data_IF_186307284039
#
_entry.id   IF_186307284039
#
_cell.length_a   1.000
_cell.length_b   1.000
_cell.length_c   1.000
_cell.angle_alpha   90.00
_cell.angle_beta   90.00
_cell.angle_gamma   90.00
#
_symmetry.space_group_name_H-M   'P 1'
#
loop_
_entity.id
_entity.type
_entity.pdbx_description
1 polymer ?
#
# COMPACT_ATOMS: atom_id res chain seq x y z
N UNK A 1 -27.97 42.99 26.11
CA UNK A 1 -27.00 42.57 24.69
C UNK A 1 -26.47 41.76 25.16
N UNK A 2 -26.36 40.45 24.48
CA UNK A 2 -26.73 40.04 23.65
C UNK A 2 -27.30 38.00 22.89
N UNK A 3 -28.52 38.05 23.09
CA UNK A 3 -28.74 36.83 22.63
C UNK A 3 -28.61 36.25 21.18
N UNK A 4 -27.83 35.04 20.97
CA UNK A 4 -27.69 34.73 19.56
C UNK A 4 -28.14 32.63 19.73
N UNK A 5 -28.78 32.35 19.80
CA UNK A 5 -29.70 31.31 19.18
C UNK A 5 -28.73 30.76 18.25
N UNK A 6 -28.61 29.57 18.36
CA UNK A 6 -27.98 28.21 17.28
C UNK A 6 -29.38 27.10 16.79
N UNK A 7 -30.08 27.17 15.79
CA UNK A 7 -31.25 26.40 15.38
C UNK A 7 -30.30 25.63 14.28
N UNK A 8 -30.13 24.25 14.77
CA UNK A 8 -29.60 23.34 13.75
C UNK A 8 -30.68 22.50 13.49
N UNK A 9 -31.63 22.67 12.76
CA UNK A 9 -32.45 21.91 11.82
C UNK A 9 -31.83 20.72 10.94
N UNK A 10 -31.29 19.48 11.12
CA UNK A 10 -30.89 18.81 9.76
C UNK A 10 -32.80 18.11 9.49
N UNK A 11 -32.77 18.56 8.03
CA UNK A 11 -33.68 18.38 7.08
C UNK A 11 -33.43 17.08 6.42
N UNK A 12 -33.67 15.62 6.81
CA UNK A 12 -33.88 14.58 6.00
C UNK A 12 -34.89 15.30 4.51
N UNK A 13 -34.30 15.31 3.87
CA UNK A 13 -34.89 14.55 2.24
C UNK A 13 -34.12 13.40 1.77
N UNK A 14 -35.50 12.58 2.28
CA UNK A 14 -35.04 11.64 1.04
C UNK A 14 -35.29 11.72 -0.14
N UNK A 15 -34.17 11.44 -1.30
CA UNK A 15 -34.15 11.35 -2.66
C UNK A 15 -34.33 10.48 -3.06
N UNK A 16 -35.10 9.33 -3.33
CA UNK A 16 -35.30 8.01 -4.15
C UNK A 16 -34.84 8.53 -5.32
N UNK A 17 -33.23 7.86 -5.67
CA UNK A 17 -33.17 7.54 -7.00
C UNK A 17 -34.04 6.64 -8.15
N UNK A 18 -34.25 7.24 -8.88
CA UNK A 18 -34.70 6.00 -9.99
C UNK A 18 -33.78 4.90 -10.47
N UNK A 19 -34.31 3.50 -10.51
CA UNK A 19 -34.21 2.72 -11.13
C UNK A 19 -33.68 2.88 -12.78
N UNK A 20 -32.67 2.87 -13.61
CA UNK A 20 -32.74 3.36 -14.77
C UNK A 20 -32.00 1.81 -15.12
N UNK A 21 -32.52 1.50 -16.27
CA UNK A 21 -32.72 0.05 -17.07
C UNK A 21 -31.38 -0.13 -17.80
N UNK A 22 -30.66 -1.42 -17.99
CA UNK A 22 -29.85 -2.00 -18.52
C UNK A 22 -30.49 -1.59 -20.13
N UNK A 23 -29.11 -0.97 -20.92
CA UNK A 23 -29.35 -0.66 -22.60
C UNK A 23 -27.66 -1.29 -22.37
N UNK A 24 -27.70 -2.53 -23.28
CA UNK A 24 -26.25 -2.64 -23.97
C UNK A 24 -26.20 -1.74 -24.86
N UNK A 25 -25.08 -1.38 -25.54
CA UNK A 25 -24.47 -0.85 -26.70
C UNK A 25 -23.74 -1.15 -27.50
N UNK A 26 -23.58 -1.45 -28.40
CA UNK A 26 -22.84 -2.15 -29.05
C UNK A 26 -20.96 -1.57 -29.27
N UNK A 27 -20.16 -2.68 -29.81
CA UNK A 27 -18.82 -2.47 -30.06
C UNK A 27 -18.84 -1.77 -31.57
N UNK A 28 -18.13 -0.68 -31.99
CA UNK A 28 -17.41 0.02 -33.26
C UNK A 28 -17.17 1.37 -33.18
N UNK A 29 -15.77 1.12 -33.52
CA UNK A 29 -15.26 2.05 -34.57
C UNK A 29 -14.72 2.92 -33.82
N UNK A 30 -13.40 4.30 -34.28
CA UNK A 30 -12.75 5.10 -33.26
C UNK A 30 -13.19 6.46 -33.90
N UNK A 31 -13.22 6.98 -33.28
CA UNK A 31 -12.70 8.82 -33.27
C UNK A 31 -13.43 10.39 -32.74
N UNK A 32 -13.12 10.30 -31.59
CA UNK A 32 -13.16 11.78 -30.85
C UNK A 32 -12.53 12.33 -29.71
N UNK A 33 -11.54 13.07 -30.10
CA UNK A 33 -10.68 13.45 -29.30
C UNK A 33 -12.21 14.72 -28.35
N UNK A 34 -12.28 14.26 -27.15
CA UNK A 34 -13.46 15.25 -26.16
C UNK A 34 -11.94 15.91 -25.59
N UNK A 35 -12.42 16.99 -25.52
CA UNK A 35 -11.70 17.81 -24.27
C UNK A 35 -11.83 17.39 -23.13
N UNK A 36 -10.35 16.98 -22.67
CA UNK A 36 -10.42 16.81 -20.90
C UNK A 36 -10.36 18.15 -20.20
N UNK A 37 -12.05 18.19 -19.71
CA UNK A 37 -12.23 18.89 -18.57
C UNK A 37 -12.35 18.03 -17.65
N UNK A 38 -12.49 18.94 -16.33
CA UNK A 38 -12.50 17.97 -14.70
C UNK A 38 -13.48 16.93 -15.13
N UNK A 39 -13.56 15.84 -15.20
CA UNK A 39 -14.95 14.82 -14.02
C UNK A 39 -15.43 13.62 -15.09
N UNK A 40 -14.45 13.39 -15.86
CA UNK A 40 -15.74 11.69 -16.33
C UNK A 40 -14.47 11.03 -15.42
N UNK A 41 -14.96 10.30 -14.23
CA UNK A 41 -14.12 9.50 -13.55
C UNK A 41 -15.44 8.29 -13.41
N UNK A 42 -14.90 6.81 -14.16
CA UNK A 42 -15.98 5.65 -14.53
C UNK A 42 -15.62 4.68 -13.01
N UNK A 43 -16.83 4.79 -12.48
CA UNK A 43 -17.00 4.25 -11.35
C UNK A 43 -16.72 2.63 -11.75
N UNK A 44 -16.16 1.64 -11.09
CA UNK A 44 -16.64 0.11 -11.91
C UNK A 44 -15.77 -0.68 -10.78
N UNK A 45 -16.10 -1.70 -11.35
CA UNK A 45 -15.48 -3.44 -10.70
C UNK A 45 -14.87 -4.27 -11.70
N UNK A 46 -13.46 -4.66 -11.41
CA UNK A 46 -12.65 -5.28 -12.22
C UNK A 46 -12.47 -6.63 -11.12
N UNK A 47 -12.47 -7.99 -12.07
CA UNK A 47 -11.39 -8.87 -11.31
C UNK A 47 -10.04 -8.93 -12.25
N UNK A 48 -9.26 -9.57 -11.23
CA UNK A 48 -7.70 -9.58 -11.39
C UNK A 48 -8.01 -10.77 -12.29
N UNK A 49 -6.77 -10.78 -13.22
CA UNK A 49 -6.45 -11.67 -13.99
C UNK A 49 -6.20 -12.98 -12.83
N UNK A 50 -6.80 -14.18 -13.09
CA UNK A 50 -6.40 -15.53 -12.73
C UNK A 50 -8.20 -15.64 -11.33
N UNK A 51 -8.67 -14.76 -10.87
CA UNK A 51 -9.98 -14.70 -10.75
C UNK A 51 -9.16 -14.35 -8.71
N UNK A 52 -8.48 -13.87 -8.51
CA UNK A 52 -7.39 -14.05 -6.77
C UNK A 52 -7.99 -12.76 -6.52
N UNK A 53 -8.59 -12.04 -6.90
CA UNK A 53 -9.16 -10.58 -6.48
C UNK A 53 -10.04 -10.01 -7.28
N UNK A 54 -10.43 -8.61 -6.78
CA UNK A 54 -11.42 -7.87 -7.28
C UNK A 54 -10.25 -6.19 -7.11
N UNK A 55 -11.30 -5.50 -7.86
CA UNK A 55 -10.45 -4.18 -8.32
C UNK A 55 -11.67 -3.30 -8.26
N UNK A 56 -11.86 -2.31 -7.35
CA UNK A 56 -13.04 -1.24 -7.13
C UNK A 56 -12.33 0.10 -7.62
N UNK A 57 -13.05 0.70 -8.19
CA UNK A 57 -13.17 2.15 -9.03
C UNK A 57 -13.54 3.32 -8.50
N UNK A 58 -13.28 3.70 -7.31
CA UNK A 58 -14.40 4.89 -7.06
C UNK A 58 -14.11 6.57 -7.65
N UNK A 59 -15.25 7.46 -8.45
CA UNK A 59 -14.48 8.92 -8.56
C UNK A 59 -14.58 9.58 -6.84
N UNK A 60 -12.96 9.86 -6.85
CA UNK A 60 -12.75 11.00 -5.92
C UNK A 60 -12.83 12.43 -6.41
N UNK A 61 -12.63 13.45 -6.12
CA UNK A 61 -13.29 15.19 -6.20
C UNK A 61 -11.54 15.04 -6.88
N UNK A 62 -10.36 14.64 -6.97
CA UNK A 62 -9.19 14.63 -7.53
C UNK A 62 -8.61 13.72 -8.60
N UNK A 63 -9.80 12.94 -8.43
CA UNK A 63 -9.80 11.67 -10.10
C UNK A 63 -10.30 10.40 -9.16
N UNK A 64 -9.89 8.99 -10.10
CA UNK A 64 -10.21 7.99 -10.01
C UNK A 64 -8.94 7.55 -9.36
N UNK A 65 -9.55 6.76 -8.49
CA UNK A 65 -9.08 6.01 -7.40
C UNK A 65 -9.11 4.46 -7.89
N UNK A 66 -8.15 3.39 -7.40
CA UNK A 66 -8.54 2.34 -7.42
C UNK A 66 -7.85 1.40 -6.42
N UNK A 67 -8.68 0.67 -5.53
CA UNK A 67 -8.49 -0.20 -4.48
C UNK A 67 -8.20 -1.37 -4.61
N UNK A 68 -8.20 -2.74 -4.18
CA UNK A 68 -7.39 -4.31 -4.58
C UNK A 68 -7.88 -4.77 -3.40
N UNK A 69 -8.32 -5.73 -3.61
CA UNK A 69 -8.19 -6.62 -2.32
C UNK A 69 -9.05 -8.76 -2.87
N UNK A 70 -9.01 -9.16 -2.02
CA UNK A 70 -9.31 -10.69 -2.50
C UNK A 70 -11.03 -10.78 -2.68
N UNK A 71 -11.48 -9.50 -2.18
CA UNK A 71 -13.36 -10.22 -2.25
C UNK A 71 -13.39 -8.51 -2.24
N UNK A 72 -14.84 -7.88 -2.51
CA UNK A 72 -15.49 -6.75 -2.65
C UNK A 72 -15.39 -5.82 -1.54
N UNK A 73 -15.62 -6.44 -0.60
CA UNK A 73 -15.66 -5.70 0.59
C UNK A 73 -14.36 -4.91 1.33
N UNK A 74 -13.15 -6.05 1.02
CA UNK A 74 -11.79 -5.99 1.07
C UNK A 74 -11.05 -4.74 -0.01
N UNK A 75 -11.80 -5.08 -1.28
CA UNK A 75 -11.41 -3.92 -2.10
C UNK A 75 -12.17 -2.84 -2.04
N UNK A 76 -13.43 -2.45 -1.52
CA UNK A 76 -13.97 -1.28 -0.56
C UNK A 76 -13.08 -0.55 -0.34
N UNK A 77 -12.96 -1.52 0.69
CA UNK A 77 -12.30 -0.55 2.08
C UNK A 77 -11.09 -0.14 1.88
N UNK A 78 -9.92 -0.70 1.00
CA UNK A 78 -8.89 -0.65 0.52
C UNK A 78 -9.11 0.37 -0.34
N UNK A 79 -10.25 1.24 -1.19
CA UNK A 79 -10.53 2.28 -2.49
C UNK A 79 -10.63 3.79 -1.23
N UNK A 80 -11.73 2.85 -0.37
CA UNK A 80 -11.79 4.18 0.77
C UNK A 80 -10.85 4.84 1.31
N UNK A 81 -9.77 3.76 1.37
CA UNK A 81 -8.29 4.58 1.84
C UNK A 81 -7.87 5.38 0.67
N UNK A 82 -7.66 4.49 -0.28
CA UNK A 82 -7.12 5.78 -1.52
C UNK A 82 -7.72 6.87 -1.79
N UNK A 83 -9.10 7.37 -1.49
CA UNK A 83 -10.08 7.80 -1.26
C UNK A 83 -9.53 9.35 -0.22
N UNK A 84 -9.55 8.57 1.01
CA UNK A 84 -8.93 9.80 1.90
C UNK A 84 -7.38 10.11 1.63
N UNK A 85 -6.58 9.13 1.06
CA UNK A 85 -5.01 9.53 0.25
C UNK A 85 -5.16 11.00 -0.77
N UNK A 86 -6.03 10.73 -1.34
CA UNK A 86 -6.05 11.69 -2.54
C UNK A 86 -6.95 12.90 -2.21
N UNK A 87 -7.65 12.98 -0.90
CA UNK A 87 -7.92 14.37 -0.44
C UNK A 87 -6.80 15.01 -0.05
N UNK A 88 -5.76 14.46 0.56
CA UNK A 88 -4.28 14.87 1.30
C UNK A 88 -3.10 15.29 -0.31
N UNK A 89 -3.69 14.58 -1.46
CA UNK A 89 -2.53 15.19 -2.42
C UNK A 89 -2.91 14.43 -3.94
N UNK A 90 -2.23 12.89 -3.11
CA UNK A 90 -1.91 11.78 -4.30
C UNK A 90 -2.99 11.19 -4.89
N UNK A 91 -3.21 11.00 -5.74
CA UNK A 91 -4.47 10.35 -6.63
C UNK A 91 -3.93 9.03 -7.51
N UNK A 92 -4.01 7.67 -6.08
CA UNK A 92 -3.88 6.13 -6.90
C UNK A 92 -4.50 5.77 -7.65
N UNK A 93 -4.03 4.63 -8.25
CA UNK A 93 -4.85 3.99 -8.95
C UNK A 93 -3.87 2.29 -9.12
N UNK A 94 -4.70 1.64 -9.04
CA UNK A 94 -4.06 0.05 -8.95
C UNK A 94 -4.16 -0.23 -10.40
N UNK A 95 -3.01 -0.74 -10.74
CA UNK A 95 -2.83 -1.17 -12.47
C UNK A 95 -3.50 -2.84 -12.42
N UNK A 96 -4.97 -3.00 -12.62
CA UNK A 96 -5.37 -4.33 -12.32
C UNK A 96 -5.16 -5.23 -13.41
N UNK A 97 -4.41 -4.94 -14.20
CA UNK A 97 -4.03 -5.81 -15.90
C UNK A 97 -2.32 -6.18 -15.14
N UNK A 98 -1.77 -5.61 -14.56
CA UNK A 98 -0.36 -5.68 -14.29
C UNK A 98 0.08 -6.04 -12.94
N UNK A 99 -1.20 -7.03 -12.39
CA UNK A 99 -0.30 -7.72 -11.23
C UNK A 99 1.14 -8.13 -11.31
N UNK A 100 1.92 -8.29 -10.68
CA UNK A 100 3.57 -9.05 -10.51
C UNK A 100 3.21 -10.34 -10.35
N UNK A 101 2.72 -10.92 -11.29
CA UNK A 101 2.77 -12.82 -11.13
C UNK A 101 3.71 -13.01 -12.34
N UNK A 102 4.69 -12.54 -11.41
CA UNK A 102 6.23 -13.17 -11.88
C UNK A 102 7.03 -12.87 -10.67
N UNK A 103 7.69 -14.79 -10.99
CA UNK A 103 8.70 -15.07 -9.68
C UNK A 103 7.86 -15.77 -8.93
N UNK A 104 8.37 -17.11 -8.60
CA UNK A 104 7.55 -18.44 -7.66
C UNK A 104 7.71 -17.65 -6.56
N UNK A 105 6.75 -16.51 -5.33
CA UNK A 105 6.75 -16.31 -4.14
C UNK A 105 5.82 -16.76 -4.09
N UNK A 106 4.94 -16.98 -3.07
CA UNK A 106 3.86 -17.99 -2.37
C UNK A 106 3.01 -16.37 -2.19
N UNK A 107 2.05 -15.64 -2.80
CA UNK A 107 1.99 -14.01 -2.85
C UNK A 107 1.56 -13.91 -4.13
N UNK A 108 0.96 -12.47 -3.64
CA UNK A 108 0.81 -11.70 -4.81
C UNK A 108 1.22 -10.25 -4.79
N UNK A 109 1.77 -9.69 -5.62
CA UNK A 109 2.65 -8.35 -6.18
C UNK A 109 1.45 -7.27 -6.81
N UNK A 110 1.64 -5.90 -6.13
CA UNK A 110 0.27 -5.27 -6.86
C UNK A 110 1.21 -4.00 -6.92
N UNK A 111 1.17 -3.70 -8.67
CA UNK A 111 1.58 -2.12 -8.86
C UNK A 111 0.36 -1.14 -8.37
N UNK A 112 0.40 -0.08 -8.19
CA UNK A 112 0.23 1.40 -8.17
C UNK A 112 0.86 2.20 -8.99
N UNK A 113 0.03 3.31 -9.83
CA UNK A 113 0.50 4.59 -9.48
C UNK A 113 -0.13 5.98 -9.18
N UNK A 114 0.41 6.57 -8.12
CA UNK A 114 -0.31 7.66 -7.53
C UNK A 114 0.40 8.99 -8.22
N UNK A 115 -0.08 9.52 -8.76
CA UNK A 115 0.15 10.84 -9.93
C UNK A 115 1.33 10.69 -10.06
N UNK A 116 1.54 9.44 -11.33
CA UNK A 116 2.44 9.28 -12.44
C UNK A 116 3.41 8.86 -11.33
N UNK A 117 3.80 8.63 -10.24
CA UNK A 117 4.44 8.15 -9.44
C UNK A 117 4.02 6.60 -9.29
N UNK A 118 5.17 5.55 -9.66
CA UNK A 118 4.72 4.29 -9.21
C UNK A 118 5.08 3.68 -7.91
N UNK A 119 4.40 3.30 -7.18
CA UNK A 119 4.63 2.44 -6.08
C UNK A 119 4.17 0.77 -6.05
N UNK A 120 5.03 0.21 -5.26
CA UNK A 120 4.78 -1.27 -5.58
C UNK A 120 4.73 -1.98 -4.18
N UNK A 121 3.67 -3.04 -3.85
CA UNK A 121 3.60 -3.60 -2.35
C UNK A 121 3.15 -5.17 -2.77
N UNK A 122 3.70 -6.37 -1.49
CA UNK A 122 3.44 -7.59 -1.56
C UNK A 122 2.53 -7.96 -0.58
N UNK A 123 1.58 -8.79 -0.93
CA UNK A 123 0.82 -9.41 0.20
C UNK A 123 0.91 -10.96 0.05
N UNK A 124 1.06 -11.67 0.92
CA UNK A 124 -0.02 -13.60 0.95
C UNK A 124 -1.25 -13.14 -0.23
N UNK A 125 -2.03 -12.27 0.29
CA UNK A 125 -3.25 -12.40 -0.10
C UNK A 125 -2.82 -11.10 -0.99
N UNK A 126 -4.58 -10.18 -1.90
CA UNK A 126 -4.55 -9.60 -3.00
C UNK A 126 -5.20 -8.81 -1.80
N UNK A 127 -5.80 -8.86 -0.65
CA UNK A 127 -6.23 -7.92 0.58
C UNK A 127 -4.84 -7.19 1.27
N UNK A 128 -3.96 -7.80 1.25
CA UNK A 128 -2.95 -7.83 2.09
C UNK A 128 -1.98 -7.01 1.51
N UNK A 129 -1.82 -7.26 -0.12
CA UNK A 129 -1.09 -6.33 -1.01
C UNK A 129 -1.60 -5.12 -1.41
N UNK A 130 -3.26 -5.31 -1.60
CA UNK A 130 -3.71 -4.11 -1.09
C UNK A 130 -3.57 -2.96 0.14
N UNK A 131 -3.53 -3.38 0.89
CA UNK A 131 -3.36 -2.71 2.13
C UNK A 131 -1.90 -2.43 2.11
N UNK A 132 -1.03 -2.97 1.67
CA UNK A 132 0.31 -2.67 1.59
C UNK A 132 0.84 -1.79 1.13
N UNK A 133 -0.12 -1.80 -0.39
CA UNK A 133 -0.13 -0.76 -1.35
C UNK A 133 -0.88 0.80 -0.82
N UNK A 134 -1.72 1.21 0.07
CA UNK A 134 -2.28 1.99 0.62
C UNK A 134 -1.36 2.33 1.47
N UNK A 135 -0.58 1.89 2.65
CA UNK A 135 0.02 2.14 3.60
C UNK A 135 1.26 2.91 2.74
N UNK A 136 1.84 2.37 1.46
CA UNK A 136 3.04 3.20 0.39
C UNK A 136 2.47 4.14 0.14
N UNK A 137 1.11 4.68 -0.14
CA UNK A 137 0.20 5.62 -0.86
C UNK A 137 0.24 6.90 0.36
N UNK A 138 -0.27 6.43 1.71
CA UNK A 138 -0.27 7.19 2.59
C UNK A 138 1.82 7.66 3.04
N UNK A 139 2.20 6.74 2.95
CA UNK A 139 3.16 7.59 3.48
C UNK A 139 4.32 8.33 2.31
N UNK A 140 4.47 7.98 0.87
CA UNK A 140 4.26 8.96 -0.05
C UNK A 140 3.47 10.32 -0.38
N UNK A 141 2.25 10.51 0.31
CA UNK A 141 1.03 11.87 0.62
C UNK A 141 2.21 12.35 1.62
N UNK A 142 2.86 11.61 2.63
CA UNK A 142 3.28 12.37 4.23
C UNK A 142 4.69 13.16 3.87
N UNK A 143 5.23 11.96 2.80
CA UNK A 143 6.74 12.41 2.84
C UNK A 143 7.52 12.52 1.87
N UNK A 144 6.35 12.80 0.66
CA UNK A 144 6.99 12.55 -0.39
C UNK A 144 8.15 11.28 -1.20
N UNK A 145 8.13 9.72 -0.61
CA UNK A 145 8.84 9.21 -0.88
C UNK A 145 8.45 8.06 -1.25
N UNK A 146 8.28 7.42 -2.41
CA UNK A 146 7.58 6.43 -3.27
C UNK A 146 9.12 5.03 -2.32
N UNK A 147 8.05 4.11 -2.67
CA UNK A 147 8.84 2.93 -1.96
C UNK A 147 8.24 1.52 -3.14
N UNK A 148 8.91 1.01 -3.50
CA UNK A 148 8.71 -0.41 -4.69
C UNK A 148 9.72 -1.84 -3.81
N UNK A 149 8.54 -2.65 -3.59
CA UNK A 149 9.38 -3.74 -3.23
C UNK A 149 9.77 -4.32 -4.23
N UNK A 150 10.48 -5.25 -3.49
CA UNK A 150 11.48 -6.11 -4.52
C UNK A 150 11.52 -7.87 -4.03
N UNK A 151 12.19 -8.23 -4.65
CA UNK A 151 12.12 -9.89 -4.61
C UNK A 151 12.41 -10.33 -3.00
N UNK A 152 11.82 -10.85 -2.33
CA UNK A 152 12.43 -11.22 -0.74
C UNK A 152 13.47 -12.37 -1.50
N UNK A 153 14.46 -12.83 -0.37
CA UNK A 153 15.72 -13.39 -0.43
C UNK A 153 15.72 -14.59 0.95
N UNK A 154 15.90 -15.95 0.81
CA UNK A 154 16.37 -16.36 2.36
C UNK A 154 17.43 -16.03 3.78
N UNK A 155 16.83 -16.24 4.57
CA UNK A 155 18.53 -15.72 5.01
C UNK A 155 18.58 -16.99 5.72
N UNK A 156 19.49 -16.52 7.05
CA UNK A 156 19.05 -18.00 7.92
C UNK A 156 18.55 -17.68 8.86
N UNK A 157 17.45 -19.10 9.90
CA UNK A 157 16.76 -18.56 9.98
C UNK A 157 15.26 -17.90 9.58
N UNK A 158 15.25 -17.26 8.52
CA UNK A 158 14.17 -16.54 8.13
C UNK A 158 14.31 -16.13 6.79
N UNK A 159 13.58 -14.96 6.44
CA UNK A 159 13.54 -14.58 5.32
C UNK A 159 13.85 -12.99 4.95
N UNK A 160 14.17 -12.57 4.29
CA UNK A 160 14.59 -10.91 4.19
C UNK A 160 13.66 -10.29 2.89
N UNK A 161 13.05 -9.53 3.60
CA UNK A 161 12.14 -8.71 2.13
C UNK A 161 12.23 -7.30 2.29
N UNK A 162 13.04 -7.12 1.02
CA UNK A 162 13.66 -5.85 0.38
C UNK A 162 12.60 -4.79 -0.19
N UNK A 163 12.96 -3.54 0.46
CA UNK A 163 12.14 -2.07 -0.14
C UNK A 163 13.25 -1.36 -0.97
N UNK A 164 13.39 -0.40 -2.31
CA UNK A 164 13.97 0.68 -2.16
C UNK A 164 12.93 1.25 -2.42
N UNK A 165 13.28 2.94 -1.74
CA UNK A 165 13.04 4.12 -1.37
C UNK A 165 13.83 5.03 -2.04
N UNK A 166 13.12 6.31 -2.62
CA UNK A 166 13.09 7.27 -3.11
C UNK A 166 12.36 8.28 -2.82
N UNK A 167 13.16 9.74 -2.69
CA UNK A 167 12.49 11.29 -2.88
C UNK A 167 13.49 11.83 -3.78
N UNK A 168 12.99 12.84 -3.87
CA UNK A 168 13.79 13.95 -4.16
C UNK A 168 15.64 14.16 -3.87
N UNK A 169 16.54 14.04 -4.54
CA UNK A 169 17.67 14.14 -4.01
C UNK A 169 18.15 13.30 -3.33
N UNK A 170 17.42 11.61 -2.92
CA UNK A 170 17.79 10.80 -1.87
C UNK A 170 17.31 9.70 -2.23
N UNK A 171 18.44 8.03 -2.68
CA UNK A 171 17.68 7.22 -2.47
C UNK A 171 18.36 6.13 -1.33
N UNK A 172 17.39 5.37 -1.05
CA UNK A 172 17.73 4.26 0.42
C UNK A 172 17.27 3.21 0.06
N UNK A 173 17.31 2.26 0.55
CA UNK A 173 17.15 0.75 0.92
C UNK A 173 16.44 -0.04 2.09
N UNK A 174 15.51 -0.35 2.26
CA UNK A 174 15.26 -0.52 3.79
C UNK A 174 15.31 -2.63 3.64
N UNK A 175 15.49 -3.27 4.44
CA UNK A 175 14.82 -4.52 4.55
C UNK A 175 14.60 -4.96 6.03
N UNK A 176 13.43 -5.69 5.97
CA UNK A 176 12.94 -6.33 7.08
C UNK A 176 13.38 -7.96 6.67
N UNK A 177 13.23 -8.19 8.57
CA UNK A 177 13.56 -9.49 8.84
C UNK A 177 12.41 -10.22 9.30
N UNK A 178 12.10 -11.59 8.97
CA UNK A 178 11.05 -12.91 9.85
C UNK A 178 11.05 -14.20 9.62
N UNK A 179 10.62 -14.50 10.28
CA UNK A 179 10.32 -16.06 10.18
C UNK A 179 9.51 -16.34 9.24
N UNK A 180 8.76 -16.06 8.86
CA UNK A 180 7.71 -15.89 7.36
C UNK A 180 8.59 -14.84 6.45
N UNK A 181 7.83 -14.49 5.18
CA UNK A 181 7.97 -14.09 4.09
C UNK A 181 6.89 -12.93 4.43
N UNK A 182 5.94 -13.19 4.78
CA UNK A 182 4.67 -11.86 5.41
C UNK A 182 5.53 -11.28 6.76
N UNK A 183 5.63 -12.13 7.91
CA UNK A 183 6.73 -11.40 8.81
C UNK A 183 7.93 -10.08 8.22
N UNK A 184 8.46 -10.94 7.28
CA UNK A 184 9.62 -9.94 6.81
C UNK A 184 8.56 -8.82 5.81
N UNK A 185 8.28 -8.95 5.56
CA UNK A 185 7.09 -7.56 4.79
C UNK A 185 6.52 -7.26 5.31
N UNK A 186 5.96 -6.89 6.57
CA UNK A 186 5.24 -6.55 7.86
C UNK A 186 6.11 -5.68 8.19
N UNK A 187 7.98 -6.35 8.69
CA UNK A 187 9.15 -6.12 9.13
C UNK A 187 9.63 -4.77 8.07
N UNK A 188 9.26 -5.06 7.43
CA UNK A 188 10.02 -3.86 6.33
C UNK A 188 8.85 -2.40 6.25
N UNK A 189 7.82 -3.09 5.78
CA UNK A 189 7.05 -1.79 6.06
C UNK A 189 7.25 -0.87 7.30
N UNK A 190 7.50 -1.49 8.10
CA UNK A 190 7.17 -0.77 9.46
C UNK A 190 8.51 0.11 9.25
N UNK A 191 9.74 -0.15 8.77
CA UNK A 191 10.89 0.33 8.27
C UNK A 191 10.85 1.24 7.58
N UNK A 192 10.09 0.91 5.92
CA UNK A 192 9.71 1.87 5.27
C UNK A 192 9.03 3.63 5.74
N UNK A 193 8.02 2.68 6.81
CA UNK A 193 7.33 4.29 7.40
C UNK A 193 8.04 4.81 8.40
N UNK A 194 9.12 4.13 9.29
CA UNK A 194 10.15 5.10 9.53
C UNK A 194 11.00 5.37 8.77
N UNK A 195 11.74 5.15 8.15
CA UNK A 195 12.67 5.91 7.20
C UNK A 195 12.50 6.55 6.20
N UNK A 196 11.22 6.63 5.57
CA UNK A 196 10.58 7.91 4.80
C UNK A 196 10.17 9.50 5.15
N UNK A 197 10.39 9.10 6.81
CA UNK A 197 10.73 10.81 7.31
C UNK A 197 12.12 11.17 6.85
N UNK A 198 12.98 10.31 7.14
CA UNK A 198 14.59 10.72 7.36
C UNK A 198 15.38 10.22 5.98
N UNK A 199 14.90 9.61 5.52
CA UNK A 199 15.81 9.08 3.97
C UNK A 199 17.07 7.77 4.33
N UNK A 200 16.62 7.16 5.73
CA UNK A 200 17.73 6.40 6.32
C UNK A 200 17.76 5.22 5.80
N UNK A 201 19.19 4.68 5.45
CA UNK A 201 19.19 3.27 5.12
C UNK A 201 18.83 2.44 6.47
N UNK A 202 18.15 1.25 6.75
CA UNK A 202 17.63 0.42 7.32
C UNK A 202 17.76 -1.13 6.94
N UNK A 203 18.74 -1.95 7.29
CA UNK A 203 18.79 -3.20 6.94
C UNK A 203 19.08 -3.74 8.35
N UNK A 204 19.04 -5.72 7.91
CA UNK A 204 19.19 -6.44 8.93
C UNK A 204 20.17 -7.67 8.35
N UNK A 205 21.23 -8.01 9.26
CA UNK A 205 21.79 -9.07 9.41
C UNK A 205 20.96 -10.17 9.05
N UNK A 206 22.05 -11.33 9.26
CA UNK A 206 21.03 -12.68 8.61
C UNK A 206 20.65 -12.70 10.78
N UNK A 207 19.76 -13.81 10.77
CA UNK A 207 19.43 -13.89 11.97
C UNK A 207 20.19 -14.94 12.62
N UNK A 208 20.89 -14.61 13.81
CA UNK A 208 21.53 -15.61 14.59
C UNK A 208 21.17 -16.21 15.91
N UNK A 209 21.14 -17.92 15.70
CA UNK A 209 20.49 -18.61 16.60
C UNK A 209 21.84 -18.83 18.24
N UNK A 210 21.41 -18.53 19.11
CA UNK A 210 22.33 -18.87 19.86
C UNK A 210 21.68 -19.52 21.25
N UNK A 211 21.87 -20.58 21.27
CA UNK A 211 21.23 -21.59 22.10
C UNK A 211 19.68 -21.78 21.87
N UNK A 212 18.54 -20.66 22.48
CA UNK A 212 17.12 -21.18 22.33
C UNK A 212 16.70 -19.55 21.77
N UNK A 213 17.88 -18.61 22.08
CA UNK A 213 17.43 -16.99 21.62
C UNK A 213 17.65 -16.94 20.57
N UNK A 214 17.15 -16.19 19.27
CA UNK A 214 17.53 -15.88 18.42
C UNK A 214 18.21 -14.23 18.45
N UNK A 215 18.70 -13.76 17.76
CA UNK A 215 19.41 -12.83 17.91
C UNK A 215 19.30 -11.90 16.37
N UNK A 216 18.78 -10.38 16.41
CA UNK A 216 18.69 -9.56 15.05
C UNK A 216 19.84 -8.58 15.15
N UNK A 217 20.79 -8.16 13.86
CA UNK A 217 20.72 -6.92 13.99
C UNK A 217 20.36 -6.27 13.35
N UNK A 218 19.90 -4.85 13.30
CA UNK A 218 19.86 -3.73 12.66
C UNK A 218 20.09 -2.32 12.69
N UNK A 219 20.92 -1.93 11.33
CA UNK A 219 21.63 -1.56 10.77
C UNK A 219 20.99 -0.42 9.99
N UNK A 220 20.59 0.86 11.09
CA UNK A 220 19.99 2.41 10.40
C UNK A 220 21.41 3.42 10.65
N UNK A 221 21.50 4.09 9.48
CA UNK A 221 22.08 5.67 9.50
C UNK A 221 23.41 5.06 10.69
N UNK A 222 24.19 3.99 10.13
CA UNK A 222 25.45 3.83 11.21
C UNK A 222 25.25 3.48 12.63
N UNK A 223 23.93 3.35 13.02
CA UNK A 223 23.67 2.88 14.46
C UNK A 223 23.64 1.30 13.82
N UNK A 224 23.49 0.40 15.29
CA UNK A 224 23.58 -0.89 15.53
C UNK A 224 22.83 -0.86 16.31
N UNK A 225 21.09 -1.82 16.43
CA UNK A 225 20.41 -2.46 17.24
C UNK A 225 20.07 -3.34 17.15
N UNK A 226 20.43 -4.54 18.35
CA UNK A 226 20.07 -5.53 18.36
C UNK A 226 19.10 -6.23 19.69
N UNK A 227 18.49 -6.99 18.95
CA UNK A 227 17.13 -7.70 19.59
C UNK A 227 17.06 -8.85 19.45
N UNK A 228 16.48 -9.07 20.53
CA UNK A 228 16.25 -10.91 21.28
C UNK A 228 15.00 -11.40 21.07
N UNK A 229 14.78 -12.50 20.88
CA UNK A 229 13.44 -13.33 20.45
C UNK A 229 13.55 -14.50 20.86
N UNK A 230 12.54 -14.82 21.11
CA UNK A 230 12.15 -16.65 20.47
C UNK A 230 11.98 -16.78 19.19
N UNK A 231 11.89 -15.93 18.66
CA UNK A 231 11.87 -16.44 16.64
C UNK A 231 12.42 -15.16 16.37
N UNK A 232 12.89 -15.79 15.39
CA UNK A 232 13.51 -14.21 14.25
C UNK A 232 12.80 -13.25 14.11
N UNK A 233 11.36 -13.24 13.72
CA UNK A 233 10.63 -12.31 14.25
C UNK A 233 10.64 -11.38 15.61
N UNK A 234 10.27 -12.14 16.48
CA UNK A 234 10.29 -11.50 17.58
C UNK A 234 11.89 -10.91 17.82
N UNK A 235 12.89 -11.17 17.27
CA UNK A 235 13.93 -10.66 17.61
C UNK A 235 14.09 -9.37 16.82
N UNK A 236 13.69 -9.65 15.56
CA UNK A 236 13.65 -8.11 14.29
C UNK A 236 12.99 -7.10 15.27
N UNK A 237 11.59 -7.74 15.92
CA UNK A 237 11.04 -6.68 16.34
C UNK A 237 11.30 -5.81 17.50
N UNK A 238 12.07 -6.56 18.32
CA UNK A 238 12.84 -5.86 19.69
C UNK A 238 13.64 -4.94 19.06
N UNK A 239 14.61 -5.49 17.80
CA UNK A 239 15.77 -4.28 17.52
C UNK A 239 14.77 -3.30 16.44
N UNK A 240 13.94 -3.25 15.77
CA UNK A 240 12.89 -2.66 15.08
C UNK A 240 12.40 -1.47 16.28
N UNK A 241 12.15 -1.78 17.23
CA UNK A 241 11.29 -0.92 18.21
C UNK A 241 12.40 -0.25 19.31
N UNK A 242 13.77 -0.82 19.16
CA UNK A 242 14.67 -0.54 19.76
C UNK A 242 15.17 1.05 18.82
N UNK A 243 15.25 0.99 17.45
CA UNK A 243 15.57 1.66 16.52
C UNK A 243 14.00 2.59 15.83
N UNK A 244 13.14 2.45 17.12
CA UNK A 244 11.97 3.59 16.62
C UNK A 244 11.21 3.46 15.49
N UNK A 245 10.90 2.51 14.77
CA UNK A 245 10.13 1.40 14.29
C UNK A 245 9.00 0.87 14.45
#
# INVERSE_FOLDING_TARGET
MAAISFSLMLALLSAQAPMAANAERDYTGPTGASSIGPGICDPGMDMLPNGGGVVIRRCGKNGTVAGVGSNIDAATANTNGFLAVAEEGPVCSVFARDPYVSIPAPGVGIKGECSSTPISAYGMTTTTAGQNLLELAITLAATQARCNVDYYYGSAHGYKYPYTCTRPGQSWSVAGLGSSVDDSNAMAMRLVKKSSKTGTHCYFDNAELNGVVFRAYLHCNGSTYTGFGSSVTAAAKDAAAQAGA
#
